data_IF_450480524427
#
_entry.id   IF_450480524427
#
_cell.length_a   1.000
_cell.length_b   1.000
_cell.length_c   1.000
_cell.angle_alpha   90.00
_cell.angle_beta   90.00
_cell.angle_gamma   90.00
#
_symmetry.space_group_name_H-M   'P 1'
#
loop_
_entity.id
_entity.type
_entity.pdbx_description
1 polymer ?
#
# COMPACT_ATOMS: atom_id res chain seq x y z
N UNK A 1 30.49 -53.19 -19.32
CA UNK A 1 30.34 -51.70 -19.26
C UNK A 1 28.66 -51.48 -19.17
N UNK A 2 28.36 -51.49 -17.30
CA UNK A 2 26.92 -51.29 -16.94
C UNK A 2 26.67 -49.81 -17.28
N UNK A 3 25.67 -49.58 -18.28
CA UNK A 3 24.86 -48.16 -18.16
C UNK A 3 24.19 -47.84 -16.77
N UNK A 4 24.74 -47.14 -16.22
CA UNK A 4 24.09 -46.12 -15.22
C UNK A 4 22.88 -45.42 -15.64
N UNK A 5 21.59 -45.27 -15.76
CA UNK A 5 21.14 -44.52 -15.93
C UNK A 5 20.78 -43.41 -14.66
N UNK A 6 21.18 -42.63 -14.63
CA UNK A 6 20.75 -41.03 -14.04
C UNK A 6 19.74 -40.89 -14.25
N UNK A 7 18.10 -41.72 -13.08
CA UNK A 7 16.93 -40.65 -12.82
C UNK A 7 17.14 -39.58 -13.07
N UNK A 8 16.12 -38.66 -13.27
CA UNK A 8 16.02 -36.99 -12.78
C UNK A 8 15.81 -36.71 -11.11
N UNK A 9 16.64 -35.84 -11.02
CA UNK A 9 16.58 -35.25 -9.24
C UNK A 9 15.08 -35.04 -9.23
N UNK A 10 14.67 -36.21 -8.00
CA UNK A 10 13.47 -35.67 -7.44
C UNK A 10 13.64 -34.51 -6.63
N UNK A 11 13.00 -33.15 -7.19
CA UNK A 11 12.76 -31.96 -6.73
C UNK A 11 12.20 -32.59 -5.52
N UNK A 12 12.70 -32.12 -4.39
CA UNK A 12 12.34 -32.20 -2.44
C UNK A 12 10.84 -30.50 -2.84
N UNK A 13 10.21 -31.00 -3.00
CA UNK A 13 8.86 -29.81 -2.74
C UNK A 13 8.81 -29.90 -1.06
N UNK A 14 8.49 -28.86 -0.49
CA UNK A 14 9.31 -28.22 0.88
C UNK A 14 7.36 -29.49 1.50
N UNK A 15 7.60 -29.96 2.43
CA UNK A 15 6.45 -30.45 3.45
C UNK A 15 5.46 -29.53 3.30
N UNK A 16 4.36 -30.00 2.71
CA UNK A 16 2.59 -28.99 3.28
C UNK A 16 2.59 -28.69 4.35
N UNK A 17 3.03 -28.95 5.22
CA UNK A 17 2.89 -28.92 6.16
C UNK A 17 3.87 -27.44 7.03
N UNK A 18 4.91 -27.75 6.66
CA UNK A 18 5.81 -26.41 6.62
C UNK A 18 5.45 -25.34 5.91
N UNK A 19 4.90 -25.64 5.05
CA UNK A 19 4.41 -24.30 4.01
C UNK A 19 3.30 -23.55 4.47
N UNK A 20 2.62 -24.37 4.93
CA UNK A 20 1.14 -23.81 5.45
C UNK A 20 1.70 -23.75 6.98
N UNK A 21 2.72 -23.80 7.99
CA UNK A 21 3.22 -23.22 8.59
C UNK A 21 3.45 -21.59 8.97
N UNK A 22 4.27 -21.67 7.80
CA UNK A 22 5.49 -20.24 6.85
C UNK A 22 3.72 -19.34 6.48
N UNK A 23 2.95 -20.02 5.85
CA UNK A 23 1.89 -19.07 5.07
C UNK A 23 0.68 -18.41 7.03
N UNK A 24 0.53 -19.52 7.85
CA UNK A 24 0.15 -19.02 9.34
C UNK A 24 1.05 -18.36 9.78
N UNK A 25 2.53 -17.95 10.09
CA UNK A 25 3.54 -16.86 10.69
C UNK A 25 3.25 -16.13 10.01
N UNK A 26 3.31 -15.68 8.31
CA UNK A 26 3.30 -14.29 7.97
C UNK A 26 2.15 -14.14 8.01
N UNK A 27 1.05 -14.73 7.95
CA UNK A 27 -0.21 -14.68 8.28
C UNK A 27 -0.55 -13.72 9.42
N UNK A 28 0.14 -14.20 10.54
CA UNK A 28 0.18 -13.80 11.85
C UNK A 28 0.74 -11.75 11.88
N UNK A 29 2.40 -12.04 11.13
CA UNK A 29 3.28 -11.13 11.41
C UNK A 29 2.68 -10.03 11.03
N UNK A 30 1.95 -10.03 9.52
CA UNK A 30 1.38 -9.43 8.45
C UNK A 30 -0.24 -8.70 9.27
N UNK A 31 -0.90 -9.72 9.93
CA UNK A 31 -2.08 -9.04 10.75
C UNK A 31 -1.89 -8.45 12.19
N UNK A 32 -0.40 -8.55 12.93
CA UNK A 32 0.29 -7.61 13.68
C UNK A 32 0.75 -6.44 13.52
N UNK A 33 1.75 -6.32 12.16
CA UNK A 33 1.67 -5.30 11.62
C UNK A 33 0.70 -4.19 11.17
N UNK A 34 -0.02 -4.73 10.64
CA UNK A 34 -1.96 -4.14 10.25
C UNK A 34 -2.40 -3.31 11.68
N UNK A 35 -2.54 -4.52 12.73
CA UNK A 35 -2.81 -3.81 13.93
C UNK A 35 -2.01 -2.67 14.73
N UNK A 36 -0.73 -2.58 14.57
CA UNK A 36 0.17 -2.04 15.34
C UNK A 36 0.25 -0.39 14.47
N UNK A 37 0.22 -0.58 12.98
CA UNK A 37 0.16 0.60 12.22
C UNK A 37 -1.69 1.21 12.39
N UNK A 38 -2.29 0.49 13.02
CA UNK A 38 -3.65 1.02 12.88
C UNK A 38 -3.80 2.14 14.69
N UNK A 39 -2.86 1.65 15.26
CA UNK A 39 -2.71 2.21 16.73
C UNK A 39 -2.05 3.41 16.17
N UNK A 40 -1.03 3.64 15.19
CA UNK A 40 -0.37 4.97 15.01
C UNK A 40 -0.58 5.97 13.90
N UNK A 41 -1.35 5.38 12.92
CA UNK A 41 -1.85 6.04 11.45
C UNK A 41 -2.60 7.28 12.03
N UNK A 42 -3.28 7.83 13.09
CA UNK A 42 -4.08 8.67 13.14
C UNK A 42 -2.52 9.41 13.17
N UNK A 43 -1.80 9.67 14.35
CA UNK A 43 -0.83 10.42 14.52
C UNK A 43 -0.21 10.37 13.93
N UNK A 44 0.63 9.83 12.51
CA UNK A 44 1.21 9.50 11.67
C UNK A 44 0.58 10.97 10.53
N UNK A 45 -0.79 10.33 10.47
CA UNK A 45 -1.31 11.99 9.57
C UNK A 45 -1.04 13.00 9.46
N UNK A 46 -1.35 12.85 11.46
CA UNK A 46 -1.73 14.77 11.95
C UNK A 46 -0.18 15.28 11.70
N UNK A 47 0.83 14.61 12.05
CA UNK A 47 2.10 14.86 11.64
C UNK A 47 2.59 14.84 10.52
N UNK A 48 1.98 14.28 9.38
CA UNK A 48 2.45 14.40 7.94
C UNK A 48 1.72 15.47 7.51
N UNK A 49 0.44 15.94 7.92
CA UNK A 49 -0.10 17.42 7.01
C UNK A 49 0.68 18.62 7.74
N UNK A 50 1.11 18.57 8.86
CA UNK A 50 2.00 19.72 9.43
C UNK A 50 3.73 19.65 8.70
N UNK A 51 4.25 18.57 8.42
CA UNK A 51 5.49 18.56 7.70
C UNK A 51 5.36 18.94 6.46
N UNK A 52 4.17 18.76 5.47
CA UNK A 52 3.80 18.82 4.28
C UNK A 52 3.41 20.14 4.19
N UNK A 53 2.94 20.96 4.79
CA UNK A 53 2.51 22.22 4.51
C UNK A 53 3.50 23.14 4.84
N UNK A 54 4.27 22.99 6.35
CA UNK A 54 5.41 23.65 6.57
C UNK A 54 6.61 23.43 5.37
N UNK A 55 6.59 22.21 5.14
CA UNK A 55 8.14 22.33 3.87
C UNK A 55 7.67 22.39 2.54
N UNK A 56 6.34 22.88 2.03
CA UNK A 56 5.63 23.01 0.80
C UNK A 56 5.53 24.81 0.70
N UNK A 57 4.70 24.93 1.32
CA UNK A 57 4.30 26.36 1.47
C UNK A 57 4.11 27.24 3.01
N UNK A 58 5.34 26.69 3.90
CA UNK A 58 5.53 27.25 5.10
C UNK A 58 4.32 28.13 6.27
N UNK A 59 3.29 27.01 6.21
CA UNK A 59 2.47 27.25 6.88
C UNK A 59 1.04 28.07 6.13
N UNK A 60 1.16 28.41 4.83
CA UNK A 60 0.35 29.69 4.04
C UNK A 60 -1.15 29.02 4.02
N UNK A 61 -0.88 27.33 3.46
CA UNK A 61 -2.26 26.78 3.12
C UNK A 61 -3.25 26.33 4.32
N UNK A 62 -2.30 26.28 5.34
CA UNK A 62 -2.82 26.05 6.81
C UNK A 62 -3.89 27.57 7.18
N UNK A 63 -2.54 28.39 7.15
CA UNK A 63 -3.71 30.26 6.99
C UNK A 63 -4.61 30.58 6.41
N UNK A 64 -4.27 30.27 5.32
CA UNK A 64 -5.72 30.48 4.08
C UNK A 64 -6.81 29.38 4.15
N UNK A 65 -6.41 28.41 5.12
CA UNK A 65 -7.85 27.51 5.08
C UNK A 65 -8.40 27.79 6.51
N UNK A 66 -7.62 28.49 7.43
CA UNK A 66 -8.24 28.32 8.87
C UNK A 66 -7.87 26.87 9.57
N UNK A 67 -6.86 26.41 8.83
CA UNK A 67 -6.43 25.20 9.27
C UNK A 67 -7.00 23.85 9.09
N UNK A 68 -6.00 23.05 8.52
CA UNK A 68 -5.91 21.93 7.82
C UNK A 68 -6.44 20.90 8.68
N UNK A 69 -7.41 19.81 8.96
CA UNK A 69 -8.11 18.97 8.93
C UNK A 69 -8.24 17.41 8.97
N UNK A 70 -8.07 16.41 8.99
CA UNK A 70 -8.13 15.05 9.14
C UNK A 70 -9.09 14.56 9.57
N UNK A 71 -10.22 13.91 9.10
CA UNK A 71 -11.42 13.58 8.95
C UNK A 71 -11.24 12.29 8.43
N UNK A 72 -11.47 11.08 9.37
CA UNK A 72 -11.14 10.06 9.51
C UNK A 72 -12.83 9.55 8.74
N UNK A 73 -13.13 8.73 8.09
CA UNK A 73 -14.53 7.99 7.61
C UNK A 73 -14.07 6.05 7.65
N UNK A 74 -14.99 5.83 8.29
CA UNK A 74 -15.01 3.97 7.91
C UNK A 74 -14.76 3.61 6.57
N UNK A 75 -16.36 4.20 5.98
CA UNK A 75 -15.96 3.98 4.25
C UNK A 75 -15.97 5.09 3.66
N UNK A 76 -15.24 5.24 2.20
CA UNK A 76 -15.05 6.30 1.25
C UNK A 76 -15.46 5.26 -0.15
N UNK A 77 -16.61 5.81 -0.52
CA UNK A 77 -17.28 4.55 -1.87
C UNK A 77 -16.07 4.92 -3.17
N UNK A 78 -15.16 4.46 -3.38
CA UNK A 78 -14.28 4.13 -4.35
C UNK A 78 -13.20 4.75 -4.52
N UNK A 79 -13.18 5.34 -3.45
CA UNK A 79 -11.60 6.50 -2.90
C UNK A 79 -11.25 5.90 -1.67
N UNK A 80 -10.16 6.48 -1.52
CA UNK A 80 -8.83 5.97 -0.44
C UNK A 80 -8.84 7.20 0.82
N UNK A 81 -9.29 8.51 -0.20
CA UNK A 81 -9.14 9.87 0.83
C UNK A 81 -10.04 11.17 -1.01
N UNK A 82 -10.39 11.89 -0.02
CA UNK A 82 -10.88 12.89 -0.35
C UNK A 82 -10.67 14.36 0.49
N UNK A 83 -10.08 15.21 -0.38
CA UNK A 83 -9.74 17.21 -0.31
C UNK A 83 -10.93 17.50 -0.49
N UNK A 84 -11.74 18.31 0.62
CA UNK A 84 -12.98 19.47 1.06
C UNK A 84 -11.97 20.25 0.60
N UNK A 85 -11.32 21.23 -0.76
CA UNK A 85 -10.90 22.25 -0.91
C UNK A 85 -11.53 23.48 -0.14
N UNK A 86 -12.94 23.51 0.25
CA UNK A 86 -13.91 24.92 0.85
C UNK A 86 -12.93 24.50 1.97
N UNK A 87 -12.84 23.81 3.10
CA UNK A 87 -12.78 23.43 4.53
C UNK A 87 -11.76 23.39 4.58
N UNK A 88 -10.78 23.24 3.63
CA UNK A 88 -9.51 23.05 4.07
C UNK A 88 -9.23 21.54 4.73
N UNK A 89 -10.14 20.61 4.80
CA UNK A 89 -10.49 18.85 5.33
C UNK A 89 -9.79 18.07 4.30
N UNK A 90 -9.16 17.18 4.84
CA UNK A 90 -8.51 15.81 4.15
C UNK A 90 -9.54 14.83 4.59
N UNK A 91 -10.53 14.17 3.79
CA UNK A 91 -11.16 12.63 4.14
C UNK A 91 -10.01 11.75 4.08
N UNK A 92 -9.99 10.84 4.93
CA UNK A 92 -9.32 9.57 4.67
C UNK A 92 -10.11 8.23 5.24
N UNK A 93 -10.35 6.93 4.18
CA UNK A 93 -10.58 6.13 4.56
C UNK A 93 -9.86 5.16 6.25
N UNK A 94 -10.81 4.71 6.97
CA UNK A 94 -10.00 4.06 7.96
C UNK A 94 -9.62 2.64 7.73
N UNK A 95 -10.92 2.17 6.86
CA UNK A 95 -10.50 0.80 6.14
C UNK A 95 -9.90 0.47 5.35
N UNK A 96 -9.68 1.34 4.58
CA UNK A 96 -8.60 0.98 3.34
C UNK A 96 -7.36 1.36 3.60
N UNK A 97 -7.00 2.06 4.08
CA UNK A 97 -5.23 2.39 4.84
C UNK A 97 -4.93 1.52 5.94
N UNK A 98 -4.42 0.58 5.58
CA UNK A 98 -3.28 -0.21 6.12
C UNK A 98 -2.28 -0.60 6.41
N UNK A 99 -1.41 0.00 5.49
CA UNK A 99 -0.19 0.81 5.43
C UNK A 99 0.54 1.75 5.54
N UNK A 100 1.75 2.42 5.83
CA UNK A 100 1.94 3.32 6.43
C UNK A 100 2.10 4.57 4.49
N UNK A 101 2.98 3.37 4.00
CA UNK A 101 3.04 3.68 2.94
C UNK A 101 1.76 4.70 1.74
N UNK A 102 0.87 3.71 2.09
CA UNK A 102 -0.32 4.14 1.46
C UNK A 102 -0.83 5.23 2.19
N UNK A 103 -0.49 5.27 3.47
CA UNK A 103 -1.14 6.47 3.94
C UNK A 103 -0.78 7.60 3.75
N UNK A 104 0.64 7.87 3.04
CA UNK A 104 1.46 8.92 3.14
C UNK A 104 1.64 9.22 1.75
N UNK A 105 1.30 8.58 0.75
CA UNK A 105 1.04 8.66 -0.62
C UNK A 105 -0.62 9.49 -0.98
N UNK A 106 -1.30 8.96 -0.09
CA UNK A 106 -2.87 9.20 -0.22
C UNK A 106 -3.12 10.95 0.61
N UNK A 107 -2.36 11.14 1.73
CA UNK A 107 -2.32 12.55 2.44
C UNK A 107 -1.49 13.23 1.54
N UNK A 108 -1.05 13.07 0.86
CA UNK A 108 0.22 13.90 -0.19
C UNK A 108 -0.67 14.15 -1.41
N UNK A 109 -1.29 13.24 -1.68
CA UNK A 109 -2.49 13.79 -2.95
C UNK A 109 -3.18 14.33 -2.42
N UNK A 110 -3.98 14.09 -1.46
CA UNK A 110 -5.38 15.17 -1.57
C UNK A 110 -4.58 16.69 -0.58
N UNK A 111 -3.66 16.62 -0.19
CA UNK A 111 -2.98 17.88 0.28
C UNK A 111 -2.70 18.19 -1.10
N UNK A 112 -2.22 18.07 -1.87
CA UNK A 112 -1.79 18.43 -3.34
C UNK A 112 -3.30 19.34 -4.41
N UNK A 113 -4.48 18.95 -3.98
CA UNK A 113 -5.42 19.01 -4.28
C UNK A 113 -5.83 20.29 -3.75
N UNK A 114 -5.46 20.53 -2.32
CA UNK A 114 -6.17 21.39 -1.27
C UNK A 114 -5.14 22.69 -1.73
N UNK A 115 -3.78 22.49 -2.44
CA UNK A 115 -2.73 23.35 -2.85
C UNK A 115 -3.41 24.10 -4.19
N UNK A 116 -3.48 22.97 -4.68
CA UNK A 116 -3.65 23.62 -6.24
C UNK A 116 -5.01 24.11 -6.71
N UNK A 117 -5.95 24.07 -5.66
CA UNK A 117 -7.22 24.49 -5.94
C UNK A 117 -7.22 26.05 -5.05
N UNK A 118 -6.22 26.29 -4.56
CA UNK A 118 -6.35 27.79 -3.26
C UNK A 118 -5.64 28.57 -4.46
N UNK A 119 -4.90 28.08 -5.73
CA UNK A 119 -4.22 28.63 -6.46
C UNK A 119 -5.13 29.11 -7.84
N UNK A 120 -5.98 28.17 -8.04
CA UNK A 120 -6.56 27.96 -9.16
C UNK A 120 -8.06 27.93 -9.55
N UNK A 121 -8.80 27.81 -7.89
CA UNK A 121 -9.98 27.17 -7.91
C UNK A 121 -10.43 26.20 -8.38
N UNK A 122 -9.56 24.77 -9.12
CA UNK A 122 -10.08 23.91 -9.73
C UNK A 122 -9.51 22.35 -8.70
N UNK A 123 -10.21 21.46 -8.69
CA UNK A 123 -10.15 20.28 -8.11
C UNK A 123 -9.60 18.76 -8.86
N UNK A 124 -9.45 19.31 -10.03
CA UNK A 124 -8.97 18.11 -10.82
C UNK A 124 -7.50 17.66 -10.95
N UNK A 125 -6.54 16.94 -11.98
CA UNK A 125 -5.63 16.05 -11.52
C UNK A 125 -4.90 16.93 -12.71
N UNK A 126 -5.03 18.56 -12.87
CA UNK A 126 -4.58 19.30 -14.06
C UNK A 126 -3.07 19.47 -13.80
N UNK A 127 -2.25 20.17 -14.83
CA UNK A 127 -1.15 20.72 -14.44
C UNK A 127 -0.57 20.82 -13.11
N UNK A 128 -1.32 21.87 -12.29
CA UNK A 128 -0.86 22.28 -11.14
C UNK A 128 -0.93 21.48 -10.00
N UNK A 129 -1.68 20.51 -10.18
CA UNK A 129 -2.41 19.39 -9.51
C UNK A 129 -0.62 18.16 -9.36
N UNK A 130 0.03 18.20 -10.18
CA UNK A 130 1.07 17.01 -10.89
C UNK A 130 2.06 18.11 -10.32
N UNK A 131 2.09 19.70 -10.79
CA UNK A 131 3.24 20.14 -10.07
C UNK A 131 3.06 20.04 -8.40
N UNK A 132 2.35 20.84 -7.69
CA UNK A 132 2.11 20.36 -6.22
C UNK A 132 2.29 18.81 -6.07
N UNK A 133 2.30 17.67 -6.59
CA UNK A 133 2.23 16.46 -6.62
C UNK A 133 4.06 15.65 -6.12
N UNK A 134 4.33 16.51 -6.95
CA UNK A 134 6.10 16.36 -7.55
C UNK A 134 6.79 17.09 -6.57
N UNK A 135 6.19 18.41 -6.44
CA UNK A 135 6.84 19.79 -5.06
C UNK A 135 6.95 18.26 -4.19
N UNK A 136 5.80 18.43 -3.33
CA UNK A 136 5.28 17.28 -2.35
C UNK A 136 6.74 16.32 -2.26
N UNK A 137 6.26 15.28 -3.07
CA UNK A 137 7.39 14.43 -3.26
C UNK A 137 9.21 14.44 -3.45
N UNK A 138 9.43 15.99 -3.91
CA UNK A 138 10.58 15.84 -3.34
C UNK A 138 11.23 16.87 -2.29
N UNK A 139 10.41 17.80 -1.50
CA UNK A 139 10.14 18.14 0.18
C UNK A 139 9.83 16.97 0.99
N UNK A 140 9.48 16.72 0.75
CA UNK A 140 8.99 15.26 2.07
C UNK A 140 10.45 13.76 1.22
N UNK A 141 11.50 14.18 0.28
CA UNK A 141 12.07 13.10 -0.02
C UNK A 141 12.67 12.87 1.09
N UNK A 142 13.62 13.63 2.17
CA UNK A 142 14.60 14.03 3.48
C UNK A 142 14.14 12.77 3.92
N UNK A 143 12.32 12.31 4.24
CA UNK A 143 11.93 11.56 5.31
C UNK A 143 11.55 9.68 4.88
N UNK A 144 12.17 9.81 3.72
CA UNK A 144 12.05 8.43 2.86
C UNK A 144 10.63 8.11 2.61
N UNK A 145 10.12 9.09 1.99
CA UNK A 145 8.58 9.34 1.41
C UNK A 145 9.19 8.96 0.27
N UNK A 146 8.52 7.81 -0.54
CA UNK A 146 8.39 7.65 -1.65
C UNK A 146 7.57 8.66 -2.84
N UNK A 147 7.59 8.76 -4.35
CA UNK A 147 6.94 9.72 -5.08
C UNK A 147 5.45 9.42 -4.62
N UNK A 148 4.97 10.50 -4.57
CA UNK A 148 3.00 10.47 -4.82
C UNK A 148 2.68 9.71 -5.37
N UNK A 149 1.85 8.98 -5.49
CA UNK A 149 1.23 7.94 -6.45
C UNK A 149 -0.16 9.05 -6.86
N UNK A 150 -0.29 9.32 -8.18
CA UNK A 150 -1.59 10.20 -8.94
C UNK A 150 -2.15 9.32 -9.10
N UNK A 151 -2.37 7.59 -9.34
CA UNK A 151 -3.41 6.63 -9.78
C UNK A 151 -3.75 6.65 -8.25
N UNK A 152 -4.80 7.46 -7.77
CA UNK A 152 -5.93 6.40 -6.66
C UNK A 152 -5.74 5.07 -6.96
N UNK A 153 -5.15 4.49 -6.08
CA UNK A 153 -5.39 3.05 -5.75
C UNK A 153 -6.31 2.04 -6.20
N UNK A 154 -6.45 2.20 -7.21
CA UNK A 154 -7.84 1.17 -8.22
C UNK A 154 -7.98 0.55 -6.30
N UNK A 155 -8.36 0.33 -6.00
CA UNK A 155 -9.49 -0.62 -5.30
C UNK A 155 -8.84 -2.31 -5.75
N UNK A 156 -7.62 -2.79 -5.10
CA UNK A 156 -7.28 -3.60 -5.14
C UNK A 156 -7.54 -4.95 -3.98
N UNK A 157 -8.33 -4.63 -3.20
CA UNK A 157 -8.60 -5.36 -2.14
C UNK A 157 -8.73 -6.61 -2.47
N UNK A 158 -7.65 -7.11 -2.83
CA UNK A 158 -7.05 -8.72 -3.47
C UNK A 158 -7.72 -9.76 -2.12
N UNK A 159 -8.73 -10.48 -2.46
CA UNK A 159 -9.68 -11.59 -1.86
C UNK A 159 -8.10 -12.55 -1.43
N UNK A 160 -7.26 -12.56 -2.74
CA UNK A 160 -6.64 -14.05 -2.56
C UNK A 160 -5.19 -12.94 -2.86
N UNK A 161 -4.10 -12.95 -2.15
CA UNK A 161 -2.67 -12.44 -1.80
C UNK A 161 -1.72 -13.96 -1.89
N UNK A 162 -0.73 -13.62 -2.20
CA UNK A 162 0.27 -14.87 -3.00
C UNK A 162 1.83 -13.82 -2.67
N UNK A 163 2.45 -14.69 -1.99
CA UNK A 163 3.75 -14.55 -1.78
C UNK A 163 5.03 -15.73 -2.41
N UNK A 164 5.97 -14.68 -3.04
CA UNK A 164 6.99 -15.77 -3.07
C UNK A 164 8.05 -16.44 -1.35
N UNK A 165 7.86 -17.53 -1.49
CA UNK A 165 8.32 -18.28 -0.11
C UNK A 165 10.52 -17.96 -0.10
N UNK A 166 10.55 -17.45 -1.49
CA UNK A 166 12.44 -17.42 -1.10
C UNK A 166 12.73 -15.99 -0.43
N UNK A 167 13.01 -15.85 1.00
CA UNK A 167 13.04 -14.86 1.86
C UNK A 167 13.77 -13.67 1.50
N UNK A 168 14.73 -13.82 0.16
CA UNK A 168 15.37 -12.61 -0.34
C UNK A 168 14.55 -12.37 -1.39
N UNK A 169 13.73 -12.77 -2.26
CA UNK A 169 12.54 -12.11 -2.79
C UNK A 169 11.57 -11.49 -2.55
N UNK A 170 11.22 -12.02 -1.38
CA UNK A 170 9.59 -11.46 -0.58
C UNK A 170 8.28 -10.59 -1.76
N UNK A 171 8.40 -11.13 -3.02
CA UNK A 171 7.41 -10.62 -4.14
C UNK A 171 6.21 -11.11 -3.94
N UNK A 172 5.14 -10.04 -3.77
CA UNK A 172 3.61 -10.28 -3.80
C UNK A 172 2.73 -10.06 -4.99
N UNK A 173 1.91 -11.00 -4.95
CA UNK A 173 0.48 -10.94 -5.82
C UNK A 173 -0.77 -11.26 -5.34
N UNK A 174 -1.16 -10.09 -5.70
CA UNK A 174 -2.43 -9.90 -5.20
C UNK A 174 -3.56 -10.13 -6.26
N UNK A 175 -4.36 -10.81 -6.04
CA UNK A 175 -5.96 -11.44 -7.28
C UNK A 175 -7.00 -11.10 -6.63
N UNK A 176 -8.14 -10.99 -7.63
CA UNK A 176 -9.59 -10.78 -7.43
C UNK A 176 -10.18 -12.71 -6.97
N UNK A 177 -9.60 -13.34 -7.64
CA UNK A 177 -9.84 -14.62 -7.88
C UNK A 177 -9.20 -15.97 -7.38
N UNK A 178 -8.97 -17.32 -6.98
CA UNK A 178 -8.19 -18.21 -6.85
C UNK A 178 -7.63 -18.63 -8.14
N UNK A 179 -6.86 -17.84 -9.18
CA UNK A 179 -6.30 -18.01 -10.48
C UNK A 179 -4.85 -18.47 -10.34
N UNK A 180 -3.81 -18.48 -9.02
CA UNK A 180 -2.54 -18.75 -9.04
C UNK A 180 -2.85 -20.15 -8.42
N UNK A 181 -2.23 -21.38 -9.45
CA UNK A 181 -2.12 -22.64 -8.92
C UNK A 181 -0.40 -22.43 -9.08
N UNK A 182 0.07 -22.56 -7.85
CA UNK A 182 1.65 -22.64 -6.82
C UNK A 182 2.23 -24.61 -7.76
N UNK A 183 1.27 -24.74 -8.32
CA UNK A 183 2.20 -26.42 -8.97
C UNK A 183 2.55 -25.69 -10.71
N UNK A 184 2.24 -24.69 -10.87
CA UNK A 184 2.09 -24.51 -12.61
C UNK A 184 3.06 -23.03 -12.17
N UNK A 185 2.64 -21.75 -11.55
CA UNK A 185 2.80 -20.63 -11.55
C UNK A 185 4.09 -20.46 -10.56
N UNK A 186 4.78 -19.36 -11.15
CA UNK A 186 6.13 -19.20 -10.36
C UNK A 186 6.42 -17.96 -10.37
N UNK A 187 7.04 -17.12 -8.84
CA UNK A 187 7.66 -16.09 -9.19
C UNK A 187 8.14 -15.84 -10.38
N UNK A 188 7.90 -14.50 -10.71
CA UNK A 188 8.32 -13.71 -12.04
C UNK A 188 9.90 -13.36 -11.74
N UNK A 189 9.76 -12.74 -10.21
CA UNK A 189 11.23 -12.44 -10.38
C UNK A 189 12.51 -13.01 -9.62
N UNK A 190 12.37 -14.11 -9.32
CA UNK A 190 13.64 -15.25 -8.49
C UNK A 190 13.05 -16.79 -9.31
N UNK A 191 11.75 -16.95 -9.95
CA UNK A 191 11.38 -18.31 -10.44
C UNK A 191 10.95 -19.19 -9.09
N UNK A 192 10.87 -18.90 -7.85
CA UNK A 192 10.51 -19.84 -6.30
C UNK A 192 9.17 -19.90 -6.41
N UNK A 193 9.08 -20.21 -5.38
CA UNK A 193 7.65 -21.16 -5.21
C UNK A 193 6.74 -19.82 -4.75
N UNK A 194 5.48 -20.25 -5.07
CA UNK A 194 4.77 -18.82 -4.62
C UNK A 194 3.77 -19.78 -3.53
N UNK A 195 2.97 -18.63 -2.32
CA UNK A 195 2.27 -19.52 -1.21
C UNK A 195 1.13 -18.73 -1.06
N UNK A 196 -0.28 -19.18 -0.72
CA UNK A 196 -0.84 -18.17 -0.64
C UNK A 196 -1.04 -17.62 1.03
N UNK A 197 -0.93 -16.88 1.04
CA UNK A 197 -1.01 -15.89 2.39
C UNK A 197 -2.38 -15.27 2.99
N UNK A 198 -3.19 -14.75 1.81
CA UNK A 198 -4.91 -14.56 1.99
C UNK A 198 -5.68 -15.36 0.94
N UNK A 199 -6.88 -15.99 1.53
CA UNK A 199 -7.07 -16.41 2.65
C UNK A 199 -5.95 -17.57 2.95
N UNK A 200 -5.74 -17.36 4.09
CA UNK A 200 -4.79 -18.81 4.56
C UNK A 200 -5.68 -20.58 3.99
N UNK A 201 -4.73 -21.00 3.10
CA UNK A 201 -5.44 -22.51 2.67
C UNK A 201 -5.87 -22.88 3.87
N UNK A 202 -6.93 -23.58 3.91
CA UNK A 202 -7.64 -24.77 4.82
C UNK A 202 -7.39 -25.83 4.23
N UNK A 203 -6.73 -26.78 5.14
CA UNK A 203 -6.44 -28.45 4.45
C UNK A 203 -7.61 -28.47 4.11
N UNK A 204 -8.13 -28.93 3.02
CA UNK A 204 -9.43 -30.02 3.01
C UNK A 204 -9.48 -31.10 3.62
N UNK A 205 -10.68 -31.21 5.10
CA UNK A 205 -10.80 -32.33 5.36
C UNK A 205 -11.21 -33.71 4.71
#
# INVERSE_FOLDING_TARGET
MANRSIGPPTFYWGDPAENDEFARMYCRTTALRRREFGFRKKDIAEWLIHELDQRTTGDTNAYLTGGINIIWKEKIPGNLGVADVVSGTIQLSEELIDDEQNLRNMVSHEFSHLIAYCYSGCTDHGELFFYWAQFCTDKMRPLDMGPVQIKAPVQNSYEFIWQCENGNCGQEYGRHTKSIDPRKDKCRRCRGALIQTNPIARPLR
#
